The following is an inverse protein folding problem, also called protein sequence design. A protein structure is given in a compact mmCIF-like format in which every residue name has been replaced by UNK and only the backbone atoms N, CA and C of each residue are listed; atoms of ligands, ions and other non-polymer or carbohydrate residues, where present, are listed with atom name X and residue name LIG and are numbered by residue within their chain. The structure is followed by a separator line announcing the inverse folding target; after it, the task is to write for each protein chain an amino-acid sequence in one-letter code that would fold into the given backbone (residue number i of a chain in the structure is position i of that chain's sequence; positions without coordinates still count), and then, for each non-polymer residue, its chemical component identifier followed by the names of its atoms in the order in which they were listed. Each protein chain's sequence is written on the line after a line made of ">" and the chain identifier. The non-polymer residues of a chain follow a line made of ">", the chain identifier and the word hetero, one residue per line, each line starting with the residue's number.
data_IF_142971332761
#
_entry.id   IF_142971332761
#
_cell.length_a   1.000
_cell.length_b   1.000
_cell.length_c   1.000
_cell.angle_alpha   90.00
_cell.angle_beta   90.00
_cell.angle_gamma   90.00
#
_symmetry.space_group_name_H-M   'P 1'
#
loop_
_entity.id
_entity.type
_entity.pdbx_description
1 polymer ?
#
# COMPACT_ATOMS: atom_id res chain seq x y z
N UNK A 1 8.88 -4.84 11.01
CA UNK A 1 7.41 -4.54 10.08
C UNK A 1 6.71 -5.55 9.83
N UNK A 2 5.67 -6.48 10.18
CA UNK A 2 5.11 -7.42 9.28
C UNK A 2 4.50 -7.08 8.28
N UNK A 3 4.16 -7.85 7.12
CA UNK A 3 3.17 -7.93 6.10
C UNK A 3 2.07 -7.06 6.59
N UNK A 4 1.32 -7.60 7.69
CA UNK A 4 0.16 -7.08 7.77
C UNK A 4 0.42 -5.36 8.35
N UNK A 5 1.56 -4.84 8.63
CA UNK A 5 1.38 -3.89 9.13
C UNK A 5 1.84 -2.70 7.97
N UNK A 6 2.01 -3.20 6.89
CA UNK A 6 3.18 -2.56 5.93
C UNK A 6 1.41 -2.68 4.90
N UNK A 7 0.64 -3.42 4.84
CA UNK A 7 -0.48 -3.92 3.62
C UNK A 7 -1.21 -2.67 4.61
N UNK A 8 -1.28 -2.34 5.56
CA UNK A 8 -2.16 -1.61 6.47
C UNK A 8 -1.79 -0.25 6.26
N UNK A 9 -0.59 0.47 6.23
CA UNK A 9 0.03 1.49 5.80
C UNK A 9 -0.27 1.75 4.65
N UNK A 10 -0.19 1.12 3.20
CA UNK A 10 -0.53 1.04 1.92
C UNK A 10 -1.60 1.09 2.19
N UNK A 11 -2.37 0.89 2.38
CA UNK A 11 -3.37 0.81 2.02
C UNK A 11 -4.23 2.14 2.97
N UNK A 12 -4.01 2.62 3.57
CA UNK A 12 -4.03 3.70 4.52
C UNK A 12 -3.40 5.06 3.56
N UNK A 13 -2.77 5.11 3.03
CA UNK A 13 -1.98 5.95 2.08
C UNK A 13 -2.60 5.94 0.65
N UNK A 14 -2.91 4.81 -0.06
CA UNK A 14 -4.08 4.88 -0.93
C UNK A 14 -5.61 5.43 -0.53
N UNK A 15 -6.38 5.24 0.70
CA UNK A 15 -7.22 6.21 0.90
C UNK A 15 -6.65 7.31 1.64
N UNK A 16 -5.95 8.18 1.71
CA UNK A 16 -5.43 9.17 2.21
C UNK A 16 -5.28 10.23 0.69
N UNK A 17 -4.50 9.52 -0.63
CA UNK A 17 -4.45 10.22 -1.42
C UNK A 17 -5.64 10.54 -2.36
N UNK A 18 -6.89 9.54 -2.05
CA UNK A 18 -7.93 9.60 -2.95
C UNK A 18 -9.01 11.02 -2.21
N UNK A 19 -8.58 10.98 -0.47
CA UNK A 19 -9.48 12.23 0.31
C UNK A 19 -8.61 13.95 -0.15
N UNK A 20 -7.74 13.60 -0.88
CA UNK A 20 -6.60 14.99 -1.03
C UNK A 20 -7.59 15.43 -2.01
N UNK A 21 -7.84 16.77 -2.02
CA UNK A 21 -8.90 17.15 -3.16
C UNK A 21 -7.59 17.80 -4.53
N UNK A 22 -8.33 17.74 -5.65
CA UNK A 22 -7.43 18.00 -6.87
C UNK A 22 -6.66 19.18 -7.21
N UNK A 23 -7.14 19.98 -6.08
CA UNK A 23 -6.56 21.48 -5.95
C UNK A 23 -4.97 21.80 -5.14
N UNK A 24 -4.86 20.37 -4.30
CA UNK A 24 -4.08 20.24 -3.55
C UNK A 24 -2.79 19.61 -4.26
N UNK A 25 -2.06 20.05 -4.98
CA UNK A 25 -1.06 19.53 -5.68
C UNK A 25 0.02 19.08 -4.80
N UNK A 26 0.97 19.96 -3.90
CA UNK A 26 1.65 19.64 -3.52
C UNK A 26 1.31 18.30 -1.92
N UNK A 27 0.13 18.23 -1.78
CA UNK A 27 0.00 17.37 -0.27
C UNK A 27 -0.34 16.01 -1.31
N UNK A 28 -0.95 16.09 -2.59
CA UNK A 28 -0.78 14.90 -3.38
C UNK A 28 0.37 14.38 -3.97
N UNK A 29 1.43 14.74 -4.10
CA UNK A 29 2.66 14.21 -4.30
C UNK A 29 3.57 14.34 -3.36
N UNK A 30 3.50 14.45 -2.07
CA UNK A 30 4.00 14.21 -0.90
C UNK A 30 3.17 12.69 -0.77
N UNK A 31 1.84 12.36 -0.51
CA UNK A 31 1.16 10.95 -0.30
C UNK A 31 1.65 10.03 -1.59
N UNK A 32 1.80 10.11 -2.87
CA UNK A 32 2.12 9.35 -4.32
C UNK A 32 3.66 9.42 -3.82
N UNK A 33 4.58 9.84 -2.89
CA UNK A 33 5.44 9.54 -2.65
C UNK A 33 5.70 8.85 -2.13
N UNK A 34 5.20 8.89 -0.61
CA UNK A 34 5.23 7.88 0.30
C UNK A 34 4.12 6.71 0.37
N UNK A 35 3.14 6.61 -1.04
CA UNK A 35 2.81 5.70 -1.02
C UNK A 35 3.97 4.84 -1.92
N UNK A 36 4.22 5.24 -3.19
CA UNK A 36 5.73 4.89 -3.62
C UNK A 36 6.94 4.07 -2.54
N UNK A 37 7.16 4.47 -1.78
CA UNK A 37 8.00 4.21 -0.96
C UNK A 37 7.86 3.22 -0.13
N UNK A 38 6.16 2.85 0.50
CA UNK A 38 5.18 1.63 0.92
C UNK A 38 5.10 0.55 0.05
N UNK A 39 5.05 0.86 -1.48
CA UNK A 39 4.53 0.06 -2.15
C UNK A 39 6.05 -0.90 -2.46
N UNK A 40 7.18 -0.08 -2.27
CA UNK A 40 8.14 -0.99 -2.70
C UNK A 40 8.24 -1.88 -1.09
N UNK A 41 8.70 -1.21 -0.15
CA UNK A 41 8.62 -1.91 1.06
C UNK A 41 7.74 -3.53 1.32
N UNK A 42 6.70 -3.07 0.94
CA UNK A 42 5.67 -4.58 1.17
C UNK A 42 5.82 -5.16 0.22
N UNK A 43 6.42 -4.71 -1.30
CA UNK A 43 6.69 -5.77 -1.84
C UNK A 43 8.11 -6.37 -1.90
N UNK A 44 9.37 -6.01 -0.99
CA UNK A 44 9.92 -6.63 -0.43
C UNK A 44 9.76 -7.46 0.62
N UNK A 45 9.24 -7.20 1.65
CA UNK A 45 8.60 -8.20 2.72
C UNK A 45 7.82 -9.40 2.29
N UNK A 46 6.66 -8.67 1.38
CA UNK A 46 5.96 -9.92 0.46
C UNK A 46 7.42 -10.97 -0.26
N UNK A 47 8.31 -10.49 -0.51
CA UNK A 47 9.16 -11.58 -1.06
C UNK A 47 10.06 -12.41 0.17
N UNK A 48 9.96 -11.79 1.06
CA UNK A 48 10.69 -12.38 2.37
C UNK A 48 9.52 -13.26 3.10
N UNK A 49 8.33 -12.93 3.23
CA UNK A 49 7.74 -13.88 3.75
C UNK A 49 7.34 -14.81 2.64
N UNK A 50 7.77 -14.96 1.11
CA UNK A 50 7.40 -15.74 0.65
C UNK A 50 6.30 -16.24 -0.17
N UNK A 51 5.27 -14.86 -0.04
CA UNK A 51 4.05 -14.07 -0.95
C UNK A 51 4.56 -13.95 -2.34
N UNK A 52 4.07 -14.84 -3.21
CA UNK A 52 4.27 -14.46 -4.54
C UNK A 52 3.29 -13.85 -4.88
N UNK A 53 3.68 -12.91 -5.65
CA UNK A 53 2.60 -11.67 -6.59
C UNK A 53 3.83 -11.37 -8.67
N UNK A 54 2.70 -11.34 -9.74
CA UNK A 54 3.08 -11.40 -10.23
C UNK A 54 3.50 -9.95 -11.06
N UNK A 55 3.32 -8.75 -10.34
CA UNK A 55 3.72 -7.40 -10.42
C UNK A 55 3.06 -6.57 -9.63
N UNK A 56 2.92 -5.16 -10.02
CA UNK A 56 2.59 -3.91 -8.67
C UNK A 56 1.26 -4.60 -8.54
N UNK A 57 0.41 -4.08 -9.20
CA UNK A 57 -0.93 -4.10 -9.06
C UNK A 57 -1.12 -5.58 -8.57
N UNK A 58 -0.72 -6.38 -8.53
CA UNK A 58 -1.26 -7.87 -7.95
C UNK A 58 -0.45 -8.04 -6.13
N UNK A 59 0.34 -7.22 -6.57
CA UNK A 59 0.97 -7.08 -4.93
C UNK A 59 0.26 -5.66 -4.61
N UNK A 60 -0.66 -5.05 -4.86
CA UNK A 60 -1.70 -3.82 -4.23
C UNK A 60 -2.94 -5.01 -4.03
N UNK A 61 -3.41 -5.55 -4.80
CA UNK A 61 -4.34 -6.75 -4.52
C UNK A 61 -4.60 -7.70 -3.53
N UNK A 62 -3.34 -7.95 -3.09
CA UNK A 62 -3.07 -8.61 -2.39
C UNK A 62 -2.62 -7.97 -1.13
N UNK A 63 -2.15 -6.88 -1.21
CA UNK A 63 -2.29 -6.14 0.13
C UNK A 63 -3.41 -5.69 1.24
N UNK A 64 -4.94 -5.17 -0.35
CA UNK A 64 -5.98 -5.26 0.03
C UNK A 64 -7.00 -6.53 0.68
N UNK A 65 -6.64 -7.55 -0.26
CA UNK A 65 -6.68 -8.95 0.24
C UNK A 65 -6.76 -9.19 2.06
N UNK A 66 -5.84 -9.32 2.31
CA UNK A 66 -4.78 -8.80 3.24
C UNK A 66 -5.74 -8.32 4.77
N UNK A 67 -6.07 -7.05 4.24
CA UNK A 67 -7.00 -6.90 5.50
C UNK A 67 -8.21 -6.69 5.78
N UNK A 68 -9.04 -6.97 4.28
CA UNK A 68 -10.29 -7.20 4.27
C UNK A 68 -10.32 -8.81 5.14
N UNK A 69 -9.39 -9.54 4.66
CA UNK A 69 -10.22 -10.78 5.74
C UNK A 69 -9.60 -10.68 7.03
N UNK A 70 -9.51 -9.60 7.54
CA UNK A 70 -9.32 -9.08 8.99
C UNK A 70 -10.74 -8.30 9.35
N UNK A 71 -11.71 -7.95 9.04
CA UNK A 71 -12.50 -7.56 9.18
C UNK A 71 -13.92 -8.57 9.25
N UNK A 72 -13.96 -9.60 9.41
CA UNK A 72 -14.49 -10.61 9.00
C UNK A 72 -14.63 -11.53 10.44
#
# INVERSE_FOLDING_TARGET
>A
MSLQEIAQIYTDLVNAEKEIPEEEFHAKDQISALRTKYHNILMDIMREEGVEFYDRFDATRKAFELIQKQEI
#
